data_IF_689781569726
#
_entry.id   IF_689781569726
#
_cell.length_a   1.000
_cell.length_b   1.000
_cell.length_c   1.000
_cell.angle_alpha   90.00
_cell.angle_beta   90.00
_cell.angle_gamma   90.00
#
_symmetry.space_group_name_H-M   'P 1'
#
loop_
_entity.id
_entity.type
_entity.pdbx_description
1 polymer ?
#
# COMPACT_ATOMS: atom_id res chain seq x y z
N UNK A 1 -9.93 5.53 23.84
CA UNK A 1 -8.58 4.80 23.71
C UNK A 1 -7.83 5.83 22.18
N UNK A 2 -7.12 7.17 22.78
CA UNK A 2 -6.66 7.96 21.85
C UNK A 2 -5.21 7.07 21.79
N UNK A 3 -4.91 6.29 20.78
CA UNK A 3 -3.64 5.71 20.38
C UNK A 3 -3.72 6.96 19.22
N UNK A 4 -3.13 7.94 19.28
CA UNK A 4 -2.18 9.06 18.27
C UNK A 4 -1.76 7.48 17.27
N UNK A 5 -2.42 6.90 15.86
CA UNK A 5 -2.22 6.63 15.26
C UNK A 5 -0.87 7.20 14.52
N UNK A 6 -0.08 6.94 14.45
CA UNK A 6 0.96 7.73 14.00
C UNK A 6 1.65 7.29 12.40
N UNK A 7 1.15 8.22 11.76
CA UNK A 7 0.92 7.41 10.13
C UNK A 7 2.16 7.98 9.66
N UNK A 8 2.51 7.14 8.81
CA UNK A 8 3.73 6.60 7.67
C UNK A 8 3.14 7.21 6.39
N UNK A 9 4.75 7.64 5.86
CA UNK A 9 4.42 8.95 4.26
C UNK A 9 4.76 7.26 3.38
N UNK A 10 4.12 7.22 2.45
CA UNK A 10 4.88 6.44 1.69
C UNK A 10 5.13 6.96 0.19
N UNK A 11 5.49 6.76 -0.71
CA UNK A 11 5.52 7.88 -1.73
C UNK A 11 5.24 6.44 -3.10
N UNK A 12 4.31 6.81 -3.64
CA UNK A 12 3.72 5.91 -4.30
C UNK A 12 3.55 6.22 -6.32
N UNK A 13 4.22 5.96 -7.00
CA UNK A 13 3.93 5.98 -8.28
C UNK A 13 2.45 5.80 -9.03
N UNK A 14 1.79 5.95 -10.07
CA UNK A 14 0.84 6.19 -10.22
C UNK A 14 0.13 4.68 -10.44
N UNK A 15 1.44 3.61 -10.90
CA UNK A 15 0.58 2.46 -10.90
C UNK A 15 0.74 1.83 -9.72
N UNK A 16 1.68 2.16 -9.08
CA UNK A 16 1.29 1.41 -7.41
C UNK A 16 -0.03 1.50 -6.77
N UNK A 17 -0.24 2.86 -6.97
CA UNK A 17 -1.29 3.47 -6.50
C UNK A 17 -2.42 2.56 -7.20
N UNK A 18 -2.76 2.34 -8.24
CA UNK A 18 -3.66 1.68 -9.29
C UNK A 18 -3.84 0.45 -9.03
N UNK A 19 -2.68 -0.50 -8.80
CA UNK A 19 -2.52 -1.83 -7.97
C UNK A 19 -3.40 -1.54 -6.43
N UNK A 20 -2.95 -0.76 -5.58
CA UNK A 20 -3.35 -1.17 -4.38
C UNK A 20 -4.92 -0.72 -4.58
N UNK A 21 -5.54 0.38 -5.48
CA UNK A 21 -7.22 1.06 -5.38
C UNK A 21 -8.12 -0.41 -5.99
N UNK A 22 -7.01 -1.10 -6.96
CA UNK A 22 -7.20 -2.62 -7.53
C UNK A 22 -7.38 -3.55 -7.07
N UNK A 23 -6.71 -3.93 -5.91
CA UNK A 23 -6.49 -5.45 -5.23
C UNK A 23 -6.88 -5.51 -3.82
N UNK A 24 -6.48 -4.36 -3.02
CA UNK A 24 -6.67 -3.78 -1.40
C UNK A 24 -7.31 -2.56 -1.22
N UNK A 25 -8.19 -2.22 -2.10
CA UNK A 25 -8.59 -0.91 -1.75
C UNK A 25 -9.67 -1.01 -0.48
N UNK A 26 -10.18 -2.20 -0.45
CA UNK A 26 -11.12 -2.75 1.16
C UNK A 26 -10.51 -2.50 2.54
N UNK A 27 -8.90 -2.61 2.58
CA UNK A 27 -8.52 -2.55 3.60
C UNK A 27 -7.72 -1.27 4.00
N UNK A 28 -7.86 -0.39 2.76
CA UNK A 28 -7.73 0.93 3.04
C UNK A 28 -9.14 2.23 3.57
N UNK A 29 -9.25 1.78 5.15
CA UNK A 29 -10.52 2.04 5.72
C UNK A 29 -10.50 3.68 6.10
N UNK A 30 -9.14 3.81 6.33
CA UNK A 30 -9.28 5.70 6.36
C UNK A 30 -9.19 6.64 5.22
N UNK A 31 -10.29 7.54 5.04
CA UNK A 31 -10.91 8.54 4.25
C UNK A 31 -10.12 9.32 3.60
N UNK A 32 -8.87 9.59 4.51
CA UNK A 32 -7.79 10.43 3.93
C UNK A 32 -6.74 9.92 2.95
N UNK A 33 -6.20 8.58 3.34
CA UNK A 33 -5.71 7.91 2.42
C UNK A 33 -5.96 7.36 1.26
N UNK A 34 -7.54 6.89 1.24
CA UNK A 34 -8.14 6.75 0.30
C UNK A 34 -8.23 7.94 -1.12
N UNK A 35 -8.63 9.20 -0.28
CA UNK A 35 -8.87 10.38 -1.34
C UNK A 35 -7.05 10.58 -1.43
N UNK A 36 -6.47 10.14 -1.09
CA UNK A 36 -5.07 10.55 -1.54
C UNK A 36 -4.43 9.55 -2.24
N UNK A 37 -4.68 7.87 -2.32
CA UNK A 37 -4.91 7.10 -3.67
C UNK A 37 -5.44 7.44 -4.55
N UNK A 38 -6.81 7.90 -4.37
CA UNK A 38 -7.36 8.74 -5.26
C UNK A 38 -6.86 10.00 -6.43
N UNK A 39 -5.79 10.17 -5.62
CA UNK A 39 -5.30 11.60 -6.05
C UNK A 39 -3.99 11.29 -7.34
N UNK A 40 -3.96 11.32 -8.34
CA UNK A 40 -3.08 10.86 -9.23
C UNK A 40 -1.72 11.83 -9.27
N UNK A 41 -1.90 12.97 -8.73
CA UNK A 41 -0.76 13.97 -8.50
C UNK A 41 -0.16 14.06 -7.60
N UNK A 42 -0.62 13.29 -5.93
CA UNK A 42 -0.16 13.45 -4.87
C UNK A 42 1.04 12.24 -4.89
N UNK A 43 2.08 12.23 -4.71
CA UNK A 43 3.06 11.47 -4.79
C UNK A 43 2.82 10.16 -3.19
N UNK A 44 3.08 11.17 -2.65
CA UNK A 44 3.04 10.97 -0.42
C UNK A 44 1.78 10.39 -0.24
N UNK A 45 1.21 9.40 0.64
CA UNK A 45 0.17 8.64 1.03
C UNK A 45 0.21 8.62 2.35
N UNK A 46 -0.61 9.14 3.18
CA UNK A 46 -0.43 8.69 4.56
C UNK A 46 -0.99 7.22 5.03
N UNK A 47 -0.23 6.35 5.89
CA UNK A 47 -1.00 5.05 5.98
C UNK A 47 -0.68 5.06 7.53
N UNK A 48 -1.95 4.63 7.54
CA UNK A 48 -1.70 3.73 9.11
C UNK A 48 -0.68 2.29 8.97
N UNK A 49 0.44 2.50 9.49
CA UNK A 49 1.06 1.47 10.10
C UNK A 49 0.36 -0.23 9.63
N UNK A 50 -0.71 -0.09 10.64
CA UNK A 50 -1.35 -1.65 10.36
C UNK A 50 -2.17 -2.12 9.15
N UNK A 51 -2.95 -0.68 8.21
CA UNK A 51 -3.26 -0.68 7.52
C UNK A 51 -2.73 -1.32 5.75
N UNK A 52 -0.90 -0.53 6.56
CA UNK A 52 0.19 -1.43 5.65
C UNK A 52 0.13 -2.58 5.64
N UNK A 53 0.68 -3.08 6.44
CA UNK A 53 0.68 -4.86 6.71
C UNK A 53 -0.88 -5.46 6.23
N UNK A 54 -1.75 -4.94 6.43
CA UNK A 54 -2.78 -5.73 5.77
C UNK A 54 -2.65 -5.37 4.13
N UNK A 55 -2.91 -4.27 3.90
CA UNK A 55 -2.24 -4.23 2.17
C UNK A 55 -1.37 -5.31 1.58
N UNK A 56 -0.12 -5.44 2.65
CA UNK A 56 0.74 -6.07 1.97
C UNK A 56 0.73 -7.35 1.94
N UNK A 57 -0.16 -8.13 3.12
CA UNK A 57 -1.13 -8.90 2.70
C UNK A 57 -1.88 -9.62 1.72
N UNK A 58 -2.94 -8.29 1.51
CA UNK A 58 -3.92 -8.90 0.47
C UNK A 58 -2.97 -8.91 -1.03
N UNK A 59 -1.70 -7.92 -1.04
CA UNK A 59 -0.99 -7.83 -2.48
C UNK A 59 -0.42 -9.34 -2.42
N UNK A 60 0.02 -9.87 -1.53
CA UNK A 60 1.25 -11.34 -1.41
C UNK A 60 0.05 -12.49 -1.67
N UNK A 61 -1.51 -12.01 -1.48
CA UNK A 61 -2.51 -13.04 -1.73
C UNK A 61 -3.23 -13.17 -3.27
N UNK A 62 -2.49 -12.22 -3.99
CA UNK A 62 -2.59 -11.78 -5.06
C UNK A 62 -1.75 -12.46 -6.22
N UNK A 63 -0.18 -12.11 -5.90
CA UNK A 63 1.13 -12.36 -6.17
C UNK A 63 0.81 -13.36 -6.03
N UNK A 64 0.65 -14.40 -5.50
CA UNK A 64 0.58 -15.92 -5.22
C UNK A 64 -0.25 -16.39 -6.64
N UNK A 65 -1.36 -16.14 -6.57
CA UNK A 65 -2.36 -16.42 -7.66
C UNK A 65 -1.91 -15.93 -9.18
N UNK A 66 -1.29 -14.85 -9.13
CA UNK A 66 -0.87 -13.99 -10.43
C UNK A 66 -0.39 -15.21 -11.93
N UNK A 67 -1.04 -15.54 -12.59
CA UNK A 67 -0.12 -16.14 -13.87
C UNK A 67 0.44 -14.86 -15.02
N UNK A 68 0.56 -13.85 -14.27
CA UNK A 68 1.70 -12.48 -15.80
C UNK A 68 2.70 -12.27 -15.15
N UNK A 69 3.83 -12.76 -15.77
CA UNK A 69 5.46 -12.59 -15.10
C UNK A 69 5.09 -11.32 -15.15
N UNK A 70 4.93 -10.37 -15.68
CA UNK A 70 4.77 -8.54 -15.60
C UNK A 70 4.30 -8.17 -14.76
N UNK A 71 2.87 -8.71 -14.20
CA UNK A 71 2.18 -7.90 -13.27
C UNK A 71 2.41 -9.04 -11.69
N UNK A 72 3.15 -9.82 -11.92
CA UNK A 72 3.77 -10.37 -10.63
C UNK A 72 5.15 -9.92 -10.32
N UNK A 73 5.99 -9.09 -11.32
CA UNK A 73 7.07 -8.33 -11.04
C UNK A 73 6.87 -6.72 -10.74
N UNK A 74 5.28 -6.58 -11.02
CA UNK A 74 5.09 -5.23 -10.27
C UNK A 74 4.60 -5.34 -9.30
N UNK A 75 3.80 -6.66 -8.59
CA UNK A 75 2.53 -6.72 -7.62
C UNK A 75 4.42 -7.29 -6.44
N UNK A 76 5.57 -7.74 -7.23
CA UNK A 76 6.97 -8.26 -6.18
C UNK A 76 7.38 -6.68 -5.51
N UNK A 77 7.81 -5.81 -6.79
CA UNK A 77 8.36 -4.53 -6.61
C UNK A 77 7.74 -3.69 -5.57
N UNK A 78 6.53 -3.94 -5.78
CA UNK A 78 5.15 -3.18 -4.62
C UNK A 78 5.29 -3.67 -3.39
N UNK A 79 5.09 -5.03 -3.05
CA UNK A 79 5.22 -5.48 -1.64
C UNK A 79 7.14 -5.56 -0.96
N UNK A 80 7.75 -5.43 -1.58
CA UNK A 80 9.12 -4.95 -1.48
C UNK A 80 9.54 -3.71 -0.62
N UNK A 81 8.65 -2.61 -1.51
CA UNK A 81 8.62 -1.50 -1.31
C UNK A 81 8.23 -1.14 0.24
N UNK A 82 6.39 -1.46 0.06
CA UNK A 82 5.81 -1.29 1.43
C UNK A 82 6.50 -2.05 2.61
N UNK A 83 6.73 -2.81 2.23
CA UNK A 83 7.96 -3.76 3.72
C UNK A 83 9.19 -3.50 4.52
N UNK A 84 9.85 -2.80 3.17
CA UNK A 84 10.68 -1.64 3.55
C UNK A 84 10.03 -0.81 4.26
N UNK A 85 9.41 0.11 3.56
CA UNK A 85 8.87 1.47 4.41
C UNK A 85 8.63 1.29 5.97
N UNK A 86 7.49 0.29 6.19
CA UNK A 86 7.25 -0.24 6.78
C UNK A 86 7.94 -0.66 8.01
N UNK A 87 9.28 -1.24 7.82
CA UNK A 87 10.36 -1.81 8.81
C UNK A 87 10.28 -0.49 8.98
N UNK A 88 11.13 0.44 8.57
CA UNK A 88 11.55 1.84 8.32
C UNK A 88 10.87 2.52 9.49
N UNK A 89 9.52 2.55 9.11
CA UNK A 89 9.05 3.27 10.65
C UNK A 89 8.67 2.80 12.09
N UNK A 90 9.47 1.58 12.32
CA UNK A 90 9.55 0.53 12.98
C UNK A 90 10.79 0.51 13.83
N UNK A 91 11.83 1.53 13.20
CA UNK A 91 13.33 1.74 14.19
C UNK A 91 13.23 3.12 14.67
#
# INVERSE_FOLDING_TARGET
>A
MNVKTEFIEIDLHADEKKLILDLACFWVTDETSLADLRNPRKKWIRFNPLVVSEVIGELSYHYNRCRNAARSERLDALISHLENVLAASQR
#
